data_IF_128235220472
#
_entry.id   IF_128235220472
#
_cell.length_a   1.000
_cell.length_b   1.000
_cell.length_c   1.000
_cell.angle_alpha   90.00
_cell.angle_beta   90.00
_cell.angle_gamma   90.00
#
_symmetry.space_group_name_H-M   'P 1'
#
loop_
_entity.id
_entity.type
_entity.pdbx_description
1 polymer ?
#
# COMPACT_ATOMS: atom_id res chain seq x y z
N UNK A 1 13.70 10.23 0.34
CA UNK A 1 13.94 9.70 1.40
C UNK A 1 13.45 9.64 2.50
N UNK A 2 12.86 9.29 3.46
CA UNK A 2 13.20 9.29 4.96
C UNK A 2 13.99 8.88 5.97
N UNK A 3 15.19 10.05 6.27
CA UNK A 3 16.36 10.17 6.50
C UNK A 3 16.41 8.31 7.68
N UNK A 4 15.45 8.15 8.39
CA UNK A 4 15.21 7.25 9.11
C UNK A 4 15.35 5.59 8.68
N UNK A 5 14.96 5.71 7.65
CA UNK A 5 14.69 4.59 6.55
C UNK A 5 16.44 3.68 6.24
N UNK A 6 17.24 4.79 6.21
CA UNK A 6 18.70 4.29 5.99
C UNK A 6 19.15 3.86 7.44
N UNK A 7 18.84 3.89 8.46
CA UNK A 7 19.16 3.37 9.45
C UNK A 7 19.11 2.28 9.68
N UNK A 8 17.64 1.11 9.09
CA UNK A 8 16.64 0.26 9.60
C UNK A 8 18.61 -0.73 8.94
N UNK A 9 18.93 -0.17 7.72
CA UNK A 9 19.67 -1.31 6.96
C UNK A 9 20.46 -2.26 8.31
N UNK A 10 21.03 -1.00 9.11
CA UNK A 10 22.30 -0.89 9.95
C UNK A 10 21.76 -1.76 11.37
N UNK A 11 20.29 -2.03 11.51
CA UNK A 11 19.97 -2.32 12.98
C UNK A 11 19.02 -3.58 12.67
N UNK A 12 18.25 -4.00 11.43
CA UNK A 12 17.47 -5.33 11.60
C UNK A 12 18.06 -6.26 12.20
N UNK A 13 17.35 -6.66 13.49
CA UNK A 13 16.97 -7.88 14.08
C UNK A 13 17.61 -9.14 13.30
N UNK A 14 17.93 -10.28 13.87
CA UNK A 14 18.41 -11.87 13.06
C UNK A 14 17.42 -11.83 12.18
N UNK A 15 17.94 -11.78 10.98
CA UNK A 15 16.79 -12.03 10.06
C UNK A 15 16.63 -13.50 9.51
N UNK A 16 15.44 -14.05 9.98
CA UNK A 16 15.06 -15.35 9.80
C UNK A 16 15.08 -15.21 7.97
N UNK A 17 15.26 -15.85 7.47
CA UNK A 17 15.35 -16.16 5.69
C UNK A 17 13.97 -15.53 5.17
N UNK A 18 14.13 -14.04 4.49
CA UNK A 18 12.92 -13.60 4.00
C UNK A 18 11.97 -13.29 5.04
N UNK A 19 12.29 -12.87 6.48
CA UNK A 19 10.97 -12.48 7.26
C UNK A 19 12.21 -11.19 8.11
N UNK A 20 11.93 -9.85 8.57
CA UNK A 20 12.09 -9.38 9.57
C UNK A 20 11.30 -9.18 10.69
N UNK A 21 12.24 -9.31 12.13
CA UNK A 21 11.42 -9.48 13.33
C UNK A 21 11.10 -8.27 13.50
N UNK A 22 10.28 -7.35 13.71
CA UNK A 22 10.28 -6.01 14.25
C UNK A 22 9.84 -5.38 15.45
N UNK A 23 8.82 -6.26 15.83
CA UNK A 23 8.23 -6.44 16.94
C UNK A 23 7.16 -7.06 17.25
N UNK A 24 7.68 -7.91 18.45
CA UNK A 24 6.46 -9.22 18.99
C UNK A 24 5.16 -8.68 18.87
N UNK A 25 4.36 -9.37 18.33
CA UNK A 25 3.74 -10.41 17.58
C UNK A 25 4.48 -10.19 15.78
N UNK A 26 4.48 -8.70 15.88
CA UNK A 26 4.46 -8.75 14.50
C UNK A 26 6.00 -8.73 13.38
N UNK A 27 5.56 -9.28 11.90
CA UNK A 27 6.61 -10.32 11.37
C UNK A 27 6.44 -8.98 10.14
N UNK A 28 7.61 -8.60 9.53
CA UNK A 28 7.08 -7.91 8.45
C UNK A 28 8.31 -8.98 7.12
N UNK A 29 7.87 -8.65 6.04
CA UNK A 29 7.85 -9.49 5.25
C UNK A 29 9.17 -8.61 4.74
N UNK A 30 10.33 -8.97 4.41
CA UNK A 30 11.58 -8.31 3.88
C UNK A 30 11.44 -7.52 2.65
N UNK A 31 11.12 -8.16 1.48
CA UNK A 31 11.14 -7.35 0.46
C UNK A 31 10.16 -6.35 0.51
N UNK A 32 8.86 -6.61 0.97
CA UNK A 32 7.99 -5.29 1.40
C UNK A 32 8.85 -4.39 2.25
N UNK A 33 9.64 -4.44 3.26
CA UNK A 33 10.12 -3.66 3.74
C UNK A 33 11.43 -2.83 3.24
N UNK A 34 11.86 -3.20 2.27
CA UNK A 34 12.61 -2.95 1.05
C UNK A 34 12.02 -2.10 0.35
N UNK A 35 11.33 -2.18 -1.00
CA UNK A 35 10.16 -1.71 -1.35
C UNK A 35 9.71 -0.22 -0.81
N UNK A 36 9.54 -0.24 0.64
CA UNK A 36 8.99 1.15 1.79
C UNK A 36 10.15 1.65 1.61
N UNK A 37 11.23 1.08 2.14
CA UNK A 37 12.79 1.72 2.37
C UNK A 37 13.40 2.34 1.13
N UNK A 38 13.53 1.92 0.21
CA UNK A 38 14.01 1.90 -0.98
C UNK A 38 13.37 2.92 -2.23
N UNK A 39 13.98 3.98 -2.81
CA UNK A 39 13.12 4.35 -4.64
C UNK A 39 13.17 3.10 -5.25
N UNK A 40 11.30 3.23 -5.51
CA UNK A 40 11.94 2.15 -7.30
C UNK A 40 12.65 2.56 -8.14
N UNK A 41 12.77 1.56 -8.59
CA UNK A 41 13.69 1.93 -9.94
C UNK A 41 12.86 2.65 -10.68
N UNK A 42 12.90 3.77 -11.38
CA UNK A 42 12.27 4.59 -12.31
C UNK A 42 11.87 3.95 -13.40
N UNK A 43 12.40 2.70 -14.04
CA UNK A 43 12.05 1.96 -15.27
C UNK A 43 11.11 1.04 -15.09
N UNK A 44 10.72 0.73 -13.53
CA UNK A 44 9.43 -0.41 -12.98
C UNK A 44 8.22 0.59 -13.59
N UNK A 45 8.29 1.98 -12.99
CA UNK A 45 6.84 2.70 -12.88
C UNK A 45 6.97 3.36 -14.74
N UNK A 46 7.98 3.09 -15.36
CA UNK A 46 8.24 3.62 -16.87
C UNK A 46 7.43 2.92 -17.98
N UNK A 47 7.02 1.64 -16.94
CA UNK A 47 6.34 0.22 -18.04
C UNK A 47 5.24 0.21 -17.28
N UNK A 48 4.83 0.24 -16.72
CA UNK A 48 3.52 -0.10 -15.49
C UNK A 48 2.12 0.84 -16.42
N UNK A 49 2.41 2.10 -16.59
CA UNK A 49 1.77 3.39 -16.61
C UNK A 49 1.22 2.86 -18.42
N UNK A 50 1.81 3.28 -19.37
CA UNK A 50 1.29 2.49 -20.68
C UNK A 50 0.94 1.39 -20.92
N UNK A 51 1.44 0.71 -20.21
CA UNK A 51 0.63 -0.77 -20.51
C UNK A 51 -1.05 -0.78 -19.56
N UNK A 52 -0.97 -0.18 -18.03
CA UNK A 52 -2.44 0.38 -17.93
C UNK A 52 -3.47 0.71 -18.83
N UNK A 53 -2.79 1.77 -18.80
CA UNK A 53 -3.21 2.59 -20.01
C UNK A 53 -4.44 1.88 -21.09
N UNK A 54 -3.13 1.51 -22.02
CA UNK A 54 -3.06 0.59 -23.09
C UNK A 54 -4.52 -0.57 -22.99
N UNK A 55 -4.75 -1.16 -21.93
CA UNK A 55 -6.10 -2.73 -21.30
C UNK A 55 -7.37 -1.28 -21.00
N UNK A 56 -6.72 -0.08 -20.31
CA UNK A 56 -7.79 0.90 -20.17
C UNK A 56 -8.73 0.84 -21.35
N UNK A 57 -7.86 1.18 -22.58
CA UNK A 57 -8.56 1.76 -24.02
C UNK A 57 -9.01 0.45 -24.73
N UNK A 58 -8.25 -0.89 -24.66
CA UNK A 58 -8.66 -2.13 -25.03
C UNK A 58 -10.00 -2.38 -24.59
N UNK A 59 -10.12 -2.21 -23.31
CA UNK A 59 -11.04 -2.48 -22.38
C UNK A 59 -12.70 -1.85 -22.61
N UNK A 60 -12.49 -0.50 -22.57
CA UNK A 60 -13.12 0.26 -22.96
C UNK A 60 -13.52 0.11 -24.55
N UNK A 61 -13.40 0.18 -25.59
CA UNK A 61 -13.55 -0.25 -26.61
C UNK A 61 -14.79 -1.93 -26.57
N UNK A 62 -14.87 -2.34 -25.70
CA UNK A 62 -15.23 -3.61 -25.37
C UNK A 62 -16.52 -3.40 -24.24
N UNK A 63 -16.74 -2.31 -23.94
CA UNK A 63 -17.47 -1.62 -23.08
C UNK A 63 -17.44 -2.15 -21.29
N UNK A 64 -15.88 -2.58 -21.39
CA UNK A 64 -15.37 -2.91 -20.42
C UNK A 64 -15.00 -1.63 -18.97
N UNK A 65 -15.38 -1.79 -18.23
CA UNK A 65 -14.52 -0.66 -17.40
C UNK A 65 -13.03 -1.42 -16.29
N UNK A 66 -12.55 -0.57 -16.52
CA UNK A 66 -11.02 -1.00 -15.85
C UNK A 66 -10.97 -0.62 -14.32
N UNK A 67 -10.76 -0.92 -13.41
CA UNK A 67 -10.81 -0.33 -11.92
C UNK A 67 -9.09 -0.77 -11.82
N UNK A 68 -8.40 0.56 -11.15
CA UNK A 68 -6.77 -0.10 -10.57
C UNK A 68 -7.25 0.07 -9.05
N UNK A 69 -6.86 -1.03 -8.41
CA UNK A 69 -6.83 -0.80 -7.48
C UNK A 69 -5.03 -0.80 -6.55
N UNK A 70 -4.84 -0.09 -5.72
CA UNK A 70 -3.40 -0.57 -5.14
C UNK A 70 -3.67 -0.67 -3.38
N UNK A 71 -3.46 -1.61 -3.37
CA UNK A 71 -2.92 -2.40 -2.15
C UNK A 71 -1.71 -1.80 -1.31
N UNK A 72 -1.96 -1.37 -0.36
CA UNK A 72 -0.39 -0.82 0.71
C UNK A 72 -0.22 -2.36 1.34
N UNK A 73 1.25 -1.62 1.27
CA UNK A 73 2.17 -2.69 2.22
C UNK A 73 1.91 -2.88 3.59
N UNK A 74 2.31 -3.80 4.11
CA UNK A 74 2.05 -3.63 5.66
C UNK A 74 2.83 -2.94 6.40
N UNK A 75 4.05 -2.47 5.74
CA UNK A 75 5.24 -1.85 6.79
C UNK A 75 5.15 -0.19 6.53
N UNK A 76 4.30 -0.37 5.34
CA UNK A 76 3.79 1.28 4.93
C UNK A 76 2.93 2.21 5.43
N UNK A 77 2.27 0.94 6.38
CA UNK A 77 0.85 1.36 7.41
C UNK A 77 1.10 1.44 8.61
N UNK A 78 1.91 0.65 9.01
CA UNK A 78 2.57 0.09 10.06
C UNK A 78 4.46 0.53 10.69
N UNK A 79 4.40 1.84 10.25
CA UNK A 79 5.72 1.96 9.83
C UNK A 79 6.62 2.44 11.69
N UNK A 80 5.57 2.57 12.61
CA UNK A 80 5.85 2.87 13.77
C UNK A 80 6.06 1.42 14.55
N UNK A 81 5.64 0.41 13.92
CA UNK A 81 5.88 -1.12 14.94
C UNK A 81 6.85 -1.76 13.72
N UNK A 82 7.31 -1.40 12.46
CA UNK A 82 8.67 -1.37 11.56
C UNK A 82 9.87 -0.60 12.38
N UNK A 83 9.44 0.03 12.84
CA UNK A 83 11.01 1.02 13.71
C UNK A 83 10.11 1.88 14.87
N UNK A 84 9.90 1.01 15.99
CA UNK A 84 9.75 1.98 17.25
C UNK A 84 10.37 3.27 17.60
N UNK A 85 11.78 3.64 17.32
CA UNK A 85 11.92 4.75 17.41
C UNK A 85 12.01 6.16 16.68
N UNK A 86 11.20 5.41 15.49
CA UNK A 86 10.60 6.94 14.47
C UNK A 86 8.96 7.37 15.28
N UNK A 87 8.70 7.37 16.54
CA UNK A 87 7.54 7.54 17.13
C UNK A 87 6.85 8.89 17.34
N UNK A 88 7.05 9.00 15.76
CA UNK A 88 6.37 11.05 16.39
C UNK A 88 5.58 10.97 14.86
N UNK A 89 4.36 11.01 14.82
CA UNK A 89 3.72 11.26 13.34
C UNK A 89 3.74 10.99 11.69
N UNK A 90 4.65 10.09 11.95
CA UNK A 90 4.84 9.51 10.62
C UNK A 90 3.03 8.82 9.76
N UNK A 91 3.02 9.79 9.10
CA UNK A 91 1.66 9.21 8.68
C UNK A 91 2.11 8.14 7.26
N UNK A 92 0.88 7.07 7.53
CA UNK A 92 1.26 6.07 6.46
C UNK A 92 2.16 6.47 5.11
N UNK A 93 3.23 6.03 5.32
CA UNK A 93 4.73 6.10 4.18
C UNK A 93 4.03 6.15 2.94
N UNK A 94 4.22 7.00 2.34
CA UNK A 94 3.75 6.85 0.31
C UNK A 94 5.01 7.20 -0.08
N UNK A 95 5.62 6.02 -1.42
CA UNK A 95 6.13 6.67 -2.20
C UNK A 95 5.65 7.82 -3.26
N UNK A 96 6.14 9.11 -3.03
CA UNK A 96 5.43 10.25 -3.97
C UNK A 96 5.46 9.84 -5.43
N UNK A 97 6.53 8.75 -6.30
CA UNK A 97 5.94 8.26 -7.37
C UNK A 97 5.06 7.67 -7.76
N UNK A 98 4.22 7.03 -6.11
CA UNK A 98 3.14 6.26 -6.48
C UNK A 98 1.73 6.86 -6.30
N UNK A 99 1.56 8.45 -5.76
CA UNK A 99 0.74 9.09 -6.28
C UNK A 99 0.68 10.16 -7.50
N UNK A 100 1.98 10.16 -7.81
CA UNK A 100 2.90 10.49 -9.40
C UNK A 100 1.76 9.63 -10.79
N UNK A 101 1.79 8.32 -10.45
CA UNK A 101 1.74 7.20 -11.23
C UNK A 101 0.03 7.01 -11.38
N UNK A 102 -0.67 7.56 -9.84
CA UNK A 102 -2.31 7.29 -9.54
C UNK A 102 -2.52 8.42 -10.15
N UNK A 103 -1.84 9.71 -10.37
CA UNK A 103 -2.53 11.46 -10.75
C UNK A 103 -2.74 10.83 -12.32
N UNK A 104 -1.46 10.88 -12.83
CA UNK A 104 -1.90 9.89 -14.63
C UNK A 104 -2.85 9.34 -14.67
N UNK A 105 -2.89 8.01 -13.81
CA UNK A 105 -4.10 7.36 -14.21
C UNK A 105 -5.50 7.66 -14.14
N UNK A 106 -5.62 8.66 -12.89
CA UNK A 106 -6.96 9.48 -13.07
C UNK A 106 -7.38 10.58 -14.08
N UNK A 107 -6.01 11.22 -14.66
CA UNK A 107 -6.35 12.29 -15.60
C UNK A 107 -6.70 11.79 -16.74
N UNK A 108 -6.19 10.40 -17.04
CA UNK A 108 -6.90 9.74 -18.07
C UNK A 108 -7.70 8.81 -18.06
N UNK A 109 -8.80 9.02 -17.22
CA UNK A 109 -9.77 8.30 -17.04
C UNK A 109 -10.37 7.37 -16.23
N UNK A 110 -8.98 6.58 -16.10
CA UNK A 110 -8.88 5.31 -15.39
C UNK A 110 -9.50 5.28 -13.69
N UNK A 111 -10.38 4.46 -13.56
CA UNK A 111 -11.07 4.60 -12.14
C UNK A 111 -9.70 3.68 -11.03
N UNK A 112 -9.39 4.38 -10.05
CA UNK A 112 -8.32 4.35 -9.32
C UNK A 112 -9.11 4.12 -7.64
N UNK A 113 -8.62 3.25 -7.49
CA UNK A 113 -9.20 2.35 -5.58
C UNK A 113 -7.67 2.96 -4.94
N UNK A 114 -7.94 3.63 -4.30
CA UNK A 114 -6.07 4.26 -3.23
C UNK A 114 -6.60 3.75 -1.82
N UNK A 115 -6.44 1.74 -1.88
CA UNK A 115 -6.53 1.97 0.21
C UNK A 115 -5.38 2.04 0.57
N UNK A 116 -4.11 2.54 0.19
CA UNK A 116 -3.49 3.48 1.43
C UNK A 116 -3.69 4.60 1.64
N UNK A 117 -4.25 5.43 0.83
CA UNK A 117 -5.07 6.75 0.94
C UNK A 117 -6.77 6.03 2.13
N UNK A 118 -7.37 5.76 1.55
CA UNK A 118 -8.09 4.79 2.69
C UNK A 118 -8.00 4.66 4.06
N UNK A 119 -6.81 3.53 3.92
CA UNK A 119 -6.59 3.42 5.53
C UNK A 119 -5.53 4.57 6.38
N UNK A 120 -4.95 5.71 5.88
CA UNK A 120 -4.03 6.56 6.43
C UNK A 120 -5.20 7.15 6.64
N UNK A 121 -6.94 7.51 6.36
CA UNK A 121 -7.57 8.28 7.00
C UNK A 121 -8.67 7.61 7.81
N UNK A 122 -8.07 6.44 8.21
CA UNK A 122 -8.62 6.08 9.14
C UNK A 122 -7.84 6.23 10.59
N UNK A 123 -8.35 6.24 11.88
CA UNK A 123 -7.86 5.99 13.34
C UNK A 123 -7.31 4.56 13.57
N UNK A 124 -5.96 4.49 13.70
CA UNK A 124 -5.13 3.63 14.02
C UNK A 124 -6.06 2.40 14.40
N UNK A 125 -5.64 1.29 14.40
CA UNK A 125 -6.74 0.30 15.82
C UNK A 125 -5.54 -0.19 17.17
N UNK A 126 -6.64 0.30 18.13
CA UNK A 126 -6.37 0.24 19.43
C UNK A 126 -5.75 -1.17 19.52
N UNK A 127 -5.06 -1.48 20.52
CA UNK A 127 -4.44 -2.70 20.97
C UNK A 127 -5.45 -3.48 21.04
N UNK A 128 -6.80 -3.53 21.62
CA UNK A 128 -7.70 -4.33 22.08
C UNK A 128 -8.56 -4.45 20.70
N UNK A 129 -8.16 -3.87 19.43
CA UNK A 129 -8.89 -4.06 18.21
C UNK A 129 -8.20 -4.73 17.23
N UNK A 130 -9.29 -5.53 16.53
CA UNK A 130 -8.52 -6.49 15.78
C UNK A 130 -7.86 -5.06 14.66
N UNK A 131 -6.31 -6.11 14.24
CA UNK A 131 -5.16 -5.51 13.20
C UNK A 131 -6.07 -4.67 12.19
N UNK A 132 -5.59 -3.88 10.80
CA UNK A 132 -5.64 -4.54 9.97
C UNK A 132 -5.04 -5.75 8.78
N UNK A 133 -3.97 -5.83 9.45
CA UNK A 133 -3.33 -7.23 8.61
C UNK A 133 -3.15 -8.09 9.74
N UNK A 134 -2.67 -9.64 9.65
CA UNK A 134 -2.55 -10.65 10.35
C UNK A 134 -0.39 -10.45 10.82
N UNK A 135 -0.62 -10.07 12.05
CA UNK A 135 0.74 -9.61 12.39
C UNK A 135 1.72 -10.24 12.37
N UNK A 136 1.55 -11.90 12.21
CA UNK A 136 2.86 -12.98 11.46
C UNK A 136 3.08 -13.14 10.09
N UNK A 137 2.05 -12.23 9.58
CA UNK A 137 1.88 -12.34 7.47
C UNK A 137 1.56 -11.65 6.81
N UNK A 138 1.60 -11.45 5.87
CA UNK A 138 1.21 -10.19 5.14
C UNK A 138 -0.03 -10.14 4.47
N UNK A 139 -0.77 -11.40 4.87
CA UNK A 139 -2.37 -10.47 4.42
C UNK A 139 -3.34 -9.97 5.36
N UNK A 140 -4.24 -9.03 4.91
CA UNK A 140 -5.07 -8.46 5.90
C UNK A 140 -5.76 -9.66 6.07
N UNK A 141 -6.20 -8.58 8.08
CA UNK A 141 -6.77 -9.28 8.67
C UNK A 141 -8.41 -9.35 8.02
N UNK A 142 -9.34 -10.08 8.54
CA UNK A 142 -11.08 -9.58 8.58
C UNK A 142 -11.12 -8.27 8.63
N UNK A 143 -10.63 -7.54 9.06
CA UNK A 143 -10.94 -5.83 9.74
C UNK A 143 -10.68 -5.06 8.22
N UNK A 144 -9.55 -5.75 7.90
CA UNK A 144 -8.81 -4.59 6.75
C UNK A 144 -9.09 -5.23 5.45
N UNK A 145 -10.08 -6.79 5.43
CA UNK A 145 -10.44 -7.02 4.30
C UNK A 145 -11.78 -6.34 4.32
N UNK A 146 -12.43 -6.44 4.80
CA UNK A 146 -13.64 -5.32 5.05
C UNK A 146 -13.67 -3.81 4.76
N UNK A 147 -12.39 -3.44 5.18
CA UNK A 147 -12.10 -1.94 5.07
C UNK A 147 -11.96 -1.79 3.50
N UNK A 148 -11.26 -2.65 2.58
CA UNK A 148 -10.96 -3.04 1.55
C UNK A 148 -12.08 -3.07 0.12
N UNK A 149 -12.72 -4.48 0.77
CA UNK A 149 -13.70 -4.68 0.00
C UNK A 149 -14.90 -3.57 -0.28
N UNK A 150 -15.11 -2.79 0.93
CA UNK A 150 -16.20 -1.83 1.04
C UNK A 150 -15.89 -0.65 -0.01
N UNK A 151 -14.23 0.09 0.01
CA UNK A 151 -13.90 0.88 -0.46
C UNK A 151 -13.89 0.27 -2.25
N UNK A 152 -13.53 -0.82 -2.70
CA UNK A 152 -14.16 -1.19 -4.10
C UNK A 152 -14.96 -0.98 -4.45
N UNK A 153 -16.48 -1.58 -3.51
CA UNK A 153 -17.54 -1.91 -3.47
C UNK A 153 -18.22 -0.75 -4.01
N UNK A 154 -17.40 0.84 -2.90
CA UNK A 154 -18.37 2.24 -3.78
C UNK A 154 -17.73 2.73 -4.71
N UNK A 155 -16.92 2.40 -4.96
CA UNK A 155 -15.85 2.68 -6.41
C UNK A 155 -16.67 2.02 -7.91
N UNK A 156 -17.61 0.84 -7.65
CA UNK A 156 -17.49 0.42 -8.62
C UNK A 156 -19.12 0.68 -8.79
N UNK A 157 -19.54 0.85 -7.82
CA UNK A 157 -21.00 1.53 -7.25
C UNK A 157 -21.22 2.49 -7.75
N UNK A 158 -20.82 3.62 -7.62
CA UNK A 158 -21.08 5.20 -7.48
C UNK A 158 -20.61 5.22 -9.46
N UNK A 159 -20.73 4.60 -9.85
CA UNK A 159 -20.95 4.98 -11.63
C UNK A 159 -21.68 4.02 -12.46
N UNK A 160 -22.21 3.41 -11.32
CA UNK A 160 -23.63 2.52 -11.93
C UNK A 160 -24.91 3.38 -11.97
N UNK A 161 -24.69 4.54 -10.80
CA UNK A 161 -25.93 5.31 -10.76
C UNK A 161 -25.92 6.51 -11.71
N UNK A 162 -24.98 7.15 -12.42
CA UNK A 162 -24.79 7.93 -13.37
C UNK A 162 -25.26 7.86 -15.05
#
# INVERSE_FOLDING_TARGET
ALPGLAWLRGQASPVLEGRVVADEPWLFYRPDVRLVSQRPAPAVQARAVPAILDWHRQLATRGVRLVVVVAPLTPALLTDRVARRFTVGVAAWRAPETAAVLGTLRTAGVEVVDLPAVFAALPAPGLAEEPWYEPADTHWSQRGLHIAADAIIDAVSRRARR
#
